data_IF_983619137999
#
_entry.id   IF_983619137999
#
_cell.length_a   1.000
_cell.length_b   1.000
_cell.length_c   1.000
_cell.angle_alpha   90.00
_cell.angle_beta   90.00
_cell.angle_gamma   90.00
#
_symmetry.space_group_name_H-M   'P 1'
#
loop_
_entity.id
_entity.type
_entity.pdbx_description
1 polymer ?
#
# COMPACT_ATOMS: atom_id res chain seq x y z
N UNK A 1 -6.13 18.61 -16.98
CA UNK A 1 -7.04 19.83 -16.39
C UNK A 1 -7.94 20.07 -17.33
N UNK A 2 -9.21 20.00 -17.08
CA UNK A 2 -10.26 20.25 -18.15
C UNK A 2 -10.54 21.55 -18.30
N UNK A 3 -10.29 21.90 -20.00
CA UNK A 3 -10.94 23.03 -20.69
C UNK A 3 -11.84 24.05 -20.05
N UNK A 4 -12.51 23.43 -19.05
CA UNK A 4 -14.10 24.46 -18.89
C UNK A 4 -13.30 25.20 -17.65
N UNK A 5 -12.77 24.30 -16.49
CA UNK A 5 -11.98 24.70 -15.19
C UNK A 5 -10.65 25.82 -15.78
N UNK A 6 -10.10 25.47 -16.38
CA UNK A 6 -8.97 26.64 -16.81
C UNK A 6 -9.89 27.59 -17.41
N UNK A 7 -10.97 27.68 -18.66
CA UNK A 7 -11.54 28.92 -19.11
C UNK A 7 -12.13 29.68 -17.83
N UNK A 8 -12.91 29.34 -16.62
CA UNK A 8 -13.40 30.29 -15.67
C UNK A 8 -12.01 30.62 -14.71
N UNK A 9 -11.30 30.02 -14.20
CA UNK A 9 -9.84 30.30 -13.36
C UNK A 9 -9.77 31.33 -14.16
N UNK A 10 -9.36 31.69 -15.32
CA UNK A 10 -8.39 32.94 -16.39
C UNK A 10 -9.50 33.68 -16.28
N UNK A 11 -10.90 33.60 -17.34
CA UNK A 11 -12.14 34.53 -17.28
C UNK A 11 -11.99 35.13 -15.86
N UNK A 12 -12.53 34.83 -14.72
CA UNK A 12 -12.25 35.48 -13.51
C UNK A 12 -11.36 36.43 -12.90
N UNK A 13 -10.00 35.92 -13.71
CA UNK A 13 -9.31 36.47 -13.33
C UNK A 13 -8.55 36.04 -11.67
N UNK A 14 -9.14 34.99 -11.68
CA UNK A 14 -8.23 34.22 -9.94
C UNK A 14 -6.49 33.84 -10.19
N UNK A 15 -6.54 33.17 -11.78
CA UNK A 15 -5.10 33.10 -12.02
C UNK A 15 -4.94 33.66 -13.27
N UNK A 16 -2.93 34.10 -13.59
CA UNK A 16 -2.61 34.63 -14.82
C UNK A 16 -2.30 33.22 -14.97
N UNK A 17 -2.54 32.56 -16.29
CA UNK A 17 -2.37 31.42 -17.54
C UNK A 17 -0.67 31.10 -16.53
N UNK A 18 0.04 31.97 -17.00
CA UNK A 18 1.52 31.21 -16.40
C UNK A 18 1.63 30.23 -14.75
N UNK A 19 0.58 31.41 -14.04
CA UNK A 19 0.68 30.81 -12.70
C UNK A 19 -0.39 29.34 -12.26
N UNK A 20 -1.13 29.99 -13.63
CA UNK A 20 -1.79 28.16 -13.39
C UNK A 20 -0.97 27.11 -14.02
N UNK A 21 -0.29 27.48 -15.25
CA UNK A 21 0.45 26.30 -15.89
C UNK A 21 1.77 25.83 -14.19
N UNK A 22 2.00 26.68 -13.54
CA UNK A 22 2.69 26.69 -12.50
C UNK A 22 2.69 25.92 -11.38
N UNK A 23 1.40 26.07 -10.76
CA UNK A 23 0.68 25.01 -10.58
C UNK A 23 0.33 24.22 -10.65
N UNK A 24 0.05 23.58 -11.90
CA UNK A 24 -0.32 22.14 -12.66
C UNK A 24 0.69 21.27 -11.98
N UNK A 25 1.91 22.03 -12.69
CA UNK A 25 3.52 21.29 -12.77
C UNK A 25 3.36 21.08 -11.11
N UNK A 26 3.63 21.85 -10.48
CA UNK A 26 3.76 21.57 -8.81
C UNK A 26 2.85 20.07 -8.31
N UNK A 27 1.64 20.07 -9.11
CA UNK A 27 0.66 19.21 -8.06
C UNK A 27 1.13 18.18 -9.00
N UNK A 28 1.55 17.71 -10.00
CA UNK A 28 1.52 16.78 -11.05
C UNK A 28 3.34 16.27 -10.47
N UNK A 29 3.83 17.15 -10.04
CA UNK A 29 5.46 16.80 -9.13
C UNK A 29 5.05 15.90 -7.74
N UNK A 30 3.98 16.89 -6.91
CA UNK A 30 3.74 16.16 -5.56
C UNK A 30 3.25 15.11 -5.93
N UNK A 31 2.04 14.22 -6.81
CA UNK A 31 1.32 13.44 -6.81
C UNK A 31 2.59 12.02 -7.85
N UNK A 32 3.24 12.49 -8.89
CA UNK A 32 4.35 11.76 -8.70
C UNK A 32 5.39 11.18 -7.72
N UNK A 33 6.01 12.29 -6.84
CA UNK A 33 6.52 11.70 -5.98
C UNK A 33 6.02 11.06 -4.68
N UNK A 34 4.57 11.30 -4.44
CA UNK A 34 3.52 10.81 -3.59
C UNK A 34 3.27 9.08 -3.94
N UNK A 35 3.21 8.84 -5.28
CA UNK A 35 3.22 7.39 -5.78
C UNK A 35 4.50 6.45 -5.89
N UNK A 36 5.38 7.46 -6.20
CA UNK A 36 7.03 7.09 -5.85
C UNK A 36 7.11 6.35 -4.50
N UNK A 37 7.04 7.65 -3.71
CA UNK A 37 7.36 6.97 -2.26
C UNK A 37 6.61 5.41 -1.61
N UNK A 38 5.42 5.54 -2.10
CA UNK A 38 4.38 4.11 -1.95
C UNK A 38 4.19 3.56 -2.50
N UNK A 39 5.11 3.15 -3.84
CA UNK A 39 5.65 1.94 -4.33
C UNK A 39 6.60 1.56 -3.73
N UNK A 40 7.71 2.16 -3.39
CA UNK A 40 8.66 1.82 -3.00
C UNK A 40 8.21 1.29 -1.34
N UNK A 41 8.18 1.75 -0.44
CA UNK A 41 7.64 0.97 0.78
C UNK A 41 6.52 -0.14 0.47
N UNK A 42 5.84 -0.32 -0.46
CA UNK A 42 4.76 -1.15 -0.75
C UNK A 42 5.85 -2.32 -1.06
N UNK A 43 7.02 -2.22 -1.84
CA UNK A 43 7.45 -3.37 -2.50
C UNK A 43 8.75 -3.49 -1.19
N UNK A 44 9.29 -2.87 -0.50
CA UNK A 44 9.80 -3.20 1.21
C UNK A 44 9.13 -3.76 1.71
N UNK A 45 7.88 -3.77 2.03
CA UNK A 45 6.83 -4.60 2.93
C UNK A 45 6.61 -5.33 2.96
N UNK A 46 6.31 -5.72 1.19
CA UNK A 46 6.03 -7.04 0.84
C UNK A 46 7.47 -7.77 0.62
N UNK A 47 8.51 -7.56 0.11
CA UNK A 47 9.78 -8.58 0.08
C UNK A 47 10.54 -8.98 1.88
N UNK A 48 10.02 -7.62 2.43
CA UNK A 48 10.94 -8.18 3.81
C UNK A 48 9.97 -8.53 5.04
N UNK A 49 8.88 -8.44 4.91
CA UNK A 49 7.44 -8.58 6.28
C UNK A 49 6.57 -9.32 5.52
N UNK A 50 5.86 -9.62 4.54
CA UNK A 50 4.80 -10.20 3.74
C UNK A 50 5.72 -11.79 3.57
N UNK A 51 6.36 -11.33 2.23
CA UNK A 51 6.76 -12.81 1.79
C UNK A 51 7.79 -13.28 2.33
N UNK A 52 8.47 -13.05 4.06
CA UNK A 52 9.31 -14.14 4.87
C UNK A 52 7.81 -14.92 5.79
N UNK A 53 7.20 -13.82 6.42
CA UNK A 53 5.80 -14.52 7.21
C UNK A 53 5.21 -15.31 6.60
N UNK A 54 5.06 -15.20 5.16
CA UNK A 54 4.35 -16.21 4.25
C UNK A 54 5.27 -17.51 4.16
N UNK A 55 6.60 -17.69 4.01
CA UNK A 55 7.38 -18.97 3.96
C UNK A 55 7.22 -19.41 5.78
N UNK A 56 7.32 -18.77 6.88
CA UNK A 56 7.24 -19.28 8.19
C UNK A 56 6.23 -20.04 8.20
N UNK A 57 5.08 -19.59 7.99
CA UNK A 57 3.86 -20.33 8.19
C UNK A 57 3.68 -21.51 6.77
N UNK A 58 4.20 -21.31 5.98
CA UNK A 58 4.10 -22.63 4.94
C UNK A 58 5.46 -23.52 5.44
N UNK A 59 6.23 -23.50 5.98
CA UNK A 59 7.17 -24.43 6.87
C UNK A 59 6.36 -25.08 8.01
N UNK A 60 5.47 -24.19 8.51
CA UNK A 60 4.67 -25.22 9.89
C UNK A 60 3.54 -25.97 8.81
N UNK A 61 3.12 -25.67 7.79
CA UNK A 61 1.75 -26.59 7.31
C UNK A 61 2.77 -27.89 6.74
N UNK A 62 4.03 -27.68 6.43
CA UNK A 62 4.60 -28.76 5.92
C UNK A 62 5.05 -29.99 6.78
N UNK A 63 5.76 -29.36 8.48
CA UNK A 63 5.99 -29.96 9.13
C UNK A 63 5.13 -30.87 9.70
N UNK A 64 3.46 -30.10 9.63
CA UNK A 64 2.47 -30.85 10.04
C UNK A 64 2.09 -31.84 9.17
N UNK A 65 2.18 -31.44 8.03
CA UNK A 65 2.16 -32.91 6.86
C UNK A 65 3.01 -34.15 6.62
N UNK A 66 4.44 -33.53 7.21
CA UNK A 66 4.99 -34.60 7.68
C UNK A 66 5.07 -35.38 8.76
N UNK A 67 4.24 -35.16 9.76
CA UNK A 67 4.08 -35.74 11.13
C UNK A 67 2.09 -36.03 11.25
N UNK A 68 1.80 -35.91 10.27
CA UNK A 68 0.87 -36.81 9.74
C UNK A 68 1.05 -37.84 8.60
N UNK A 69 2.33 -37.61 8.11
CA UNK A 69 2.24 -38.66 7.22
C UNK A 69 3.19 -39.86 7.95
N UNK A 70 3.60 -39.52 9.17
CA UNK A 70 4.38 -40.59 10.24
C UNK A 70 3.10 -40.96 11.02
N UNK A 71 2.26 -40.39 10.94
CA UNK A 71 1.06 -41.04 12.32
C UNK A 71 0.20 -41.79 11.60
N UNK A 72 -0.59 -41.55 10.14
CA UNK A 72 -1.55 -41.97 9.68
C UNK A 72 -1.27 -42.90 8.80
N UNK A 73 -1.81 -43.85 8.08
CA UNK A 73 -1.81 -44.82 7.13
C UNK A 73 -2.11 -44.11 5.68
N UNK A 74 -1.42 -44.21 4.74
CA UNK A 74 -1.48 -43.42 3.26
C UNK A 74 -2.56 -43.38 2.65
N UNK A 75 -3.47 -43.90 3.10
CA UNK A 75 -5.32 -43.64 2.56
C UNK A 75 -5.89 -42.35 3.48
N UNK A 76 -5.85 -42.57 4.76
CA UNK A 76 -6.45 -41.85 5.46
C UNK A 76 -5.19 -40.63 5.64
N UNK A 77 -3.95 -40.93 5.20
CA UNK A 77 -3.42 -39.19 5.56
C UNK A 77 -3.75 -38.52 3.84
N UNK A 78 -3.29 -38.89 2.57
CA UNK A 78 -4.44 -38.45 1.46
C UNK A 78 -5.76 -37.40 1.89
N UNK A 79 -6.48 -37.99 2.19
CA UNK A 79 -7.69 -37.49 3.02
C UNK A 79 -7.64 -36.00 3.87
N UNK A 80 -6.93 -36.38 5.16
CA UNK A 80 -6.40 -35.41 5.91
C UNK A 80 -5.53 -34.25 5.69
N UNK A 81 -4.45 -34.48 4.62
CA UNK A 81 -4.01 -33.73 3.98
C UNK A 81 -3.63 -32.70 2.81
N UNK A 82 -5.58 -33.46 2.12
CA UNK A 82 -5.71 -32.56 0.88
C UNK A 82 -6.10 -30.97 0.76
N UNK A 83 -6.36 -30.41 2.12
CA UNK A 83 -6.61 -29.40 2.26
C UNK A 83 -5.10 -28.44 2.48
N UNK A 84 -4.46 -28.77 3.58
CA UNK A 84 -3.44 -28.57 3.83
C UNK A 84 -2.14 -28.27 2.12
N UNK A 85 -1.97 -29.24 1.81
CA UNK A 85 -1.26 -29.53 0.49
C UNK A 85 -1.53 -28.58 -0.60
N UNK A 86 -2.94 -28.13 -0.47
CA UNK A 86 -3.62 -26.99 -1.66
C UNK A 86 -2.96 -25.78 -0.82
N UNK A 87 -3.58 -25.47 0.18
CA UNK A 87 -3.06 -24.14 1.11
C UNK A 87 -1.62 -23.91 0.93
N UNK A 88 -0.57 -24.90 0.65
CA UNK A 88 0.78 -24.83 0.83
C UNK A 88 1.03 -24.51 -0.99
N UNK A 89 0.59 -24.99 -1.43
CA UNK A 89 0.66 -24.20 -2.88
C UNK A 89 0.22 -23.05 -3.69
N UNK A 90 -1.30 -23.00 -2.73
CA UNK A 90 -1.91 -21.26 -3.07
C UNK A 90 -0.72 -20.09 -2.25
N UNK A 91 0.19 -20.66 -1.00
CA UNK A 91 0.98 -19.79 -0.54
C UNK A 91 1.96 -19.43 -1.95
N UNK A 92 2.61 -20.93 -2.33
CA UNK A 92 3.34 -20.28 -2.99
C UNK A 92 3.37 -19.56 -4.62
N UNK A 93 2.28 -20.32 -5.30
CA UNK A 93 1.84 -19.21 -6.27
C UNK A 93 2.11 -17.56 -6.12
N UNK A 94 1.19 -17.29 -4.86
CA UNK A 94 1.12 -15.77 -4.11
C UNK A 94 1.97 -15.12 -3.93
N UNK A 95 3.32 -15.82 -3.44
CA UNK A 95 4.43 -15.11 -3.09
C UNK A 95 5.47 -15.38 -4.33
N UNK A 96 5.57 -15.93 -5.24
CA UNK A 96 6.18 -16.30 -6.57
C UNK A 96 5.22 -14.53 -7.50
N UNK A 97 3.79 -14.93 -7.23
CA UNK A 97 3.05 -13.18 -8.08
C UNK A 97 3.76 -12.14 -7.19
N UNK A 98 3.76 -12.19 -5.70
CA UNK A 98 4.29 -10.80 -5.25
C UNK A 98 5.92 -10.73 -5.46
N UNK A 99 6.53 -11.21 -6.07
CA UNK A 99 7.64 -11.30 -6.19
C UNK A 99 8.16 -10.69 -7.41
N UNK A 100 7.53 -11.23 -8.66
CA UNK A 100 6.80 -10.64 -9.44
C UNK A 100 6.32 -9.09 -9.62
N UNK A 101 5.48 -8.92 -9.09
CA UNK A 101 4.86 -7.95 -9.37
C UNK A 101 5.67 -6.95 -8.76
N UNK A 102 5.82 -6.55 -7.90
CA UNK A 102 7.00 -6.16 -7.06
C UNK A 102 8.07 -5.59 -8.20
N UNK A 103 8.84 -6.47 -8.57
CA UNK A 103 9.96 -6.48 -9.77
C UNK A 103 9.17 -5.30 -10.88
N UNK A 104 8.48 -6.05 -11.60
CA UNK A 104 7.67 -5.46 -12.44
C UNK A 104 7.48 -3.89 -12.16
N UNK A 105 7.00 -3.82 -11.00
CA UNK A 105 6.88 -1.92 -10.49
C UNK A 105 7.92 -1.08 -10.31
N UNK A 106 9.23 -2.16 -9.93
CA UNK A 106 10.22 -1.53 -9.32
C UNK A 106 10.91 -0.78 -11.11
N UNK A 107 10.62 -2.04 -12.32
CA UNK A 107 11.12 -1.73 -13.35
C UNK A 107 10.14 -0.54 -14.37
N UNK A 108 9.16 -0.50 -13.96
CA UNK A 108 8.13 0.69 -14.36
C UNK A 108 8.31 1.71 -14.12
N UNK A 109 8.79 2.21 -12.72
CA UNK A 109 9.42 3.02 -11.96
C UNK A 109 10.50 3.60 -12.47
N UNK A 110 11.77 2.57 -12.72
CA UNK A 110 13.18 3.17 -13.69
C UNK A 110 12.37 4.41 -14.73
N UNK A 111 11.73 3.12 -15.87
CA UNK A 111 11.19 3.66 -16.91
C UNK A 111 10.75 5.26 -16.63
N UNK A 112 9.37 4.89 -15.65
CA UNK A 112 9.29 6.58 -15.96
C UNK A 112 9.70 7.64 -15.12
N UNK A 113 11.00 7.18 -14.20
CA UNK A 113 11.93 8.21 -13.96
C UNK A 113 12.67 8.94 -15.05
N UNK A 114 12.90 8.12 -15.85
CA UNK A 114 13.60 8.66 -16.85
C UNK A 114 13.24 10.17 -18.31
N UNK A 115 11.77 10.09 -17.50
CA UNK A 115 11.20 10.92 -18.70
C UNK A 115 11.16 12.81 -17.71
N UNK A 116 11.75 13.25 -19.10
CA UNK A 116 11.87 14.79 -18.64
C UNK A 116 10.46 15.60 -18.19
N UNK A 117 9.63 15.00 -19.09
CA UNK A 117 8.24 16.03 -19.26
C UNK A 117 7.23 15.78 -17.79
N UNK A 118 6.87 16.46 -17.19
CA UNK A 118 6.42 16.26 -15.82
C UNK A 118 4.70 15.98 -15.97
N UNK A 119 4.57 15.99 -17.30
CA UNK A 119 2.89 15.32 -17.57
C UNK A 119 3.04 13.94 -18.13
N UNK A 120 3.90 13.45 -18.60
CA UNK A 120 4.07 12.32 -19.25
C UNK A 120 4.78 11.78 -17.86
N UNK A 121 5.62 11.90 -17.79
CA UNK A 121 5.76 11.15 -16.10
C UNK A 121 4.31 10.70 -15.21
N UNK A 122 3.80 11.83 -15.12
CA UNK A 122 2.32 11.91 -14.06
C UNK A 122 1.59 10.57 -14.52
N UNK A 123 1.36 10.70 -16.07
CA UNK A 123 0.72 9.44 -16.61
C UNK A 123 1.78 7.87 -16.84
N UNK A 124 2.67 8.12 -17.07
CA UNK A 124 3.35 6.61 -16.78
C UNK A 124 3.45 6.38 -15.30
N UNK A 125 3.40 7.21 -14.12
CA UNK A 125 2.94 6.36 -13.08
C UNK A 125 1.74 6.28 -12.64
N UNK A 126 0.66 6.91 -13.38
CA UNK A 126 -0.65 6.42 -13.06
C UNK A 126 -0.84 4.65 -13.73
N UNK A 127 -0.66 4.96 -15.13
CA UNK A 127 -0.69 3.90 -15.94
C UNK A 127 -0.06 2.61 -15.78
N UNK A 128 1.05 2.80 -15.18
CA UNK A 128 2.13 1.73 -14.95
C UNK A 128 2.41 1.35 -13.32
N UNK A 129 2.42 2.10 -12.87
CA UNK A 129 3.56 2.18 -11.41
C UNK A 129 1.99 1.93 -10.42
N UNK A 130 1.01 3.11 -10.60
CA UNK A 130 -0.38 2.51 -10.02
C UNK A 130 -1.40 1.40 -10.27
N UNK A 131 -1.23 0.60 -11.08
CA UNK A 131 -1.98 -0.16 -12.06
C UNK A 131 -1.30 -1.73 -11.33
N UNK A 132 -0.25 -1.96 -11.30
CA UNK A 132 0.35 -3.18 -10.49
C UNK A 132 0.46 -2.57 -9.07
N UNK A 133 0.67 -1.70 -8.44
CA UNK A 133 0.80 -1.59 -6.80
C UNK A 133 -0.69 -2.19 -6.48
N UNK A 134 -2.22 -1.55 -6.94
CA UNK A 134 -3.44 -1.72 -6.85
C UNK A 134 -3.04 -3.48 -6.88
N UNK A 135 -2.87 -4.35 -8.10
CA UNK A 135 -2.60 -5.34 -8.05
C UNK A 135 -2.16 -6.32 -6.69
N UNK A 136 -0.63 -5.90 -6.46
CA UNK A 136 -0.03 -6.32 -5.42
C UNK A 136 -0.43 -6.05 -3.95
N UNK A 137 -1.53 -4.99 -3.67
CA UNK A 137 -2.14 -4.78 -2.36
C UNK A 137 -2.95 -5.16 -2.27
N UNK A 138 -3.92 -6.19 -3.84
CA UNK A 138 -5.06 -7.00 -3.62
C UNK A 138 -4.51 -8.79 -3.34
N UNK A 139 -3.20 -9.02 -3.90
CA UNK A 139 -2.40 -10.17 -3.79
C UNK A 139 -2.18 -10.20 -2.54
N UNK A 140 -1.15 -9.06 -2.05
CA UNK A 140 -0.71 -9.02 -0.81
C UNK A 140 -1.82 -9.40 0.39
N UNK A 141 -2.93 -8.53 0.38
CA UNK A 141 -4.35 -8.18 1.67
C UNK A 141 -4.88 -9.72 1.36
N UNK A 142 -5.02 -10.49 0.21
CA UNK A 142 -6.05 -11.56 0.33
C UNK A 142 -4.68 -12.82 1.32
N UNK A 143 -3.41 -12.74 0.91
CA UNK A 143 -2.39 -13.43 1.62
C UNK A 143 -2.44 -13.05 3.09
N UNK A 144 -2.26 -11.95 3.76
CA UNK A 144 -2.16 -11.55 4.90
C UNK A 144 -3.64 -11.52 5.29
N UNK A 145 -4.56 -11.52 5.06
CA UNK A 145 -6.34 -12.17 5.45
C UNK A 145 -5.95 -13.49 5.64
N UNK A 146 -5.44 -14.65 4.90
CA UNK A 146 -5.53 -15.92 5.21
C UNK A 146 -4.61 -16.15 6.28
N UNK A 147 -3.60 -16.09 6.40
CA UNK A 147 -2.78 -15.90 7.40
C UNK A 147 -3.06 -15.52 8.58
N UNK A 148 -3.35 -14.53 8.60
CA UNK A 148 -4.11 -13.62 10.01
C UNK A 148 -5.26 -14.44 10.71
N UNK A 149 -6.41 -14.78 10.39
CA UNK A 149 -7.34 -15.81 10.27
C UNK A 149 -6.94 -17.38 11.28
N UNK A 150 -5.70 -17.84 10.63
CA UNK A 150 -5.25 -18.95 11.18
C UNK A 150 -4.04 -19.06 12.12
N UNK A 151 -3.40 -18.07 12.06
CA UNK A 151 -2.21 -18.25 13.11
C UNK A 151 -2.47 -17.49 14.38
N UNK A 152 -3.36 -16.42 14.40
CA UNK A 152 -4.17 -15.82 16.01
C UNK A 152 -3.31 -14.59 16.14
N UNK A 153 -2.22 -14.36 15.92
CA UNK A 153 -1.06 -13.97 16.69
C UNK A 153 -0.60 -12.20 15.99
N UNK A 154 -0.97 -12.02 14.76
CA UNK A 154 -1.13 -10.51 14.38
C UNK A 154 -1.83 -9.95 15.13
N UNK A 155 -1.87 -8.90 16.26
CA UNK A 155 -2.04 -7.83 16.66
C UNK A 155 -0.60 -6.59 15.97
N UNK A 156 -2.18 -5.76 15.55
CA UNK A 156 -1.19 -4.72 15.18
C UNK A 156 -0.42 -4.02 14.29
N UNK A 157 -0.20 -4.85 12.86
CA UNK A 157 0.16 -3.96 12.07
C UNK A 157 -0.61 -2.97 11.20
N UNK A 158 -2.25 -3.35 11.05
CA UNK A 158 -3.00 -2.27 10.65
C UNK A 158 -2.99 -1.21 11.47
N UNK A 159 -2.91 -1.36 12.73
CA UNK A 159 -3.21 0.44 13.66
C UNK A 159 -1.87 1.80 12.81
N UNK A 160 -0.76 1.57 12.21
CA UNK A 160 0.07 2.40 12.59
C UNK A 160 -0.15 3.33 10.96
N UNK A 161 -0.76 2.97 9.90
CA UNK A 161 -0.88 3.51 8.78
C UNK A 161 -2.57 3.64 8.49
N UNK A 162 -3.47 3.73 9.61
CA UNK A 162 -4.98 4.74 9.44
C UNK A 162 -5.20 5.13 10.60
N UNK A 163 -4.26 5.50 11.49
CA UNK A 163 -4.96 6.56 12.10
C UNK A 163 -4.28 8.07 11.98
N UNK A 164 -4.87 8.54 11.16
CA UNK A 164 -4.76 9.74 11.44
C UNK A 164 -5.47 10.37 12.57
N UNK A 165 -4.56 10.74 13.43
CA UNK A 165 -4.68 11.63 14.77
C UNK A 165 -5.33 12.87 14.25
N UNK A 166 -6.87 12.75 15.13
CA UNK A 166 -7.58 13.95 14.83
C UNK A 166 -6.72 14.86 15.75
N UNK A 167 -6.72 16.45 14.99
CA UNK A 167 -6.21 17.71 15.10
C UNK A 167 -6.41 18.00 16.72
N UNK A 168 -5.42 18.20 17.78
CA UNK A 168 -6.15 18.38 18.71
C UNK A 168 -6.76 19.71 18.87
N UNK A 169 -7.99 19.78 19.84
CA UNK A 169 -8.74 20.69 19.54
C UNK A 169 -8.26 22.43 20.15
N UNK A 170 -8.48 23.45 19.82
CA UNK A 170 -7.91 24.29 20.36
C UNK A 170 -7.94 24.74 21.88
N UNK A 171 -7.17 24.41 22.18
CA UNK A 171 -7.53 25.24 24.00
C UNK A 171 -8.50 26.28 24.10
N UNK A 172 -9.29 26.44 24.72
CA UNK A 172 -10.10 27.50 24.96
C UNK A 172 -9.07 28.43 25.56
N UNK A 173 -9.15 29.88 25.30
CA UNK A 173 -8.94 31.18 25.30
C UNK A 173 -9.16 31.22 26.80
N UNK A 174 -8.39 31.05 27.56
CA UNK A 174 -8.25 31.40 29.08
C UNK A 174 -8.95 32.98 29.21
N UNK A 175 -9.92 33.62 29.42
CA UNK A 175 -10.71 35.11 29.56
C UNK A 175 -9.49 35.90 30.35
N UNK A 176 -9.48 36.70 30.05
CA UNK A 176 -9.15 37.95 30.74
C UNK A 176 -9.97 38.03 32.10
N UNK A 177 -9.03 37.95 33.60
CA UNK A 177 -10.08 38.88 34.74
C UNK A 177 -9.66 39.63 34.82
N UNK A 178 -10.51 40.89 34.83
CA UNK A 178 -10.87 42.05 34.98
C UNK A 178 -10.15 42.47 36.48
N UNK A 179 -9.07 43.17 36.38
CA UNK A 179 -8.65 43.83 37.47
C UNK A 179 -9.93 45.09 37.87
N UNK A 180 -10.15 44.75 38.59
CA UNK A 180 -11.07 45.88 39.92
C UNK A 180 -9.86 46.84 40.48
N UNK A 181 -10.05 47.59 40.15
CA UNK A 181 -9.46 49.05 41.45
C UNK A 181 -10.71 49.75 41.85
N UNK A 182 -10.50 49.12 43.55
CA UNK A 182 -11.13 49.64 44.10
C UNK A 182 -10.60 51.10 44.28
N UNK A 183 -11.05 52.10 44.72
CA UNK A 183 -10.72 53.39 45.07
C UNK A 183 -12.04 53.90 46.13
#
# INVERSE_FOLDING_TARGET
MDNQSRSVLIGERIFNETELACRLEVELEKYTMKVQIESRVLGDLAINHIVPTAVIYQNRLLENLRGLRETFSPEEYEVLSADRKELVREISKRVTAIKVQVREMTEARKVANHMDNYKDKAFAYEETVRLIWKVSVTTSTTLRWKLMMKSGRFRNIGSCCLQSRPLPSPSPVEGDRDTTINN
#
